data_IF_431124962030
#
_entry.id   IF_431124962030
#
_cell.length_a   1.000
_cell.length_b   1.000
_cell.length_c   1.000
_cell.angle_alpha   90.00
_cell.angle_beta   90.00
_cell.angle_gamma   90.00
#
_symmetry.space_group_name_H-M   'P 1'
#
loop_
_entity.id
_entity.type
_entity.pdbx_description
1 polymer ?
#
# COMPACT_ATOMS: atom_id res chain seq x y z
N UNK A 1 -12.08 19.34 14.75
CA UNK A 1 -10.96 18.74 15.20
C UNK A 1 -9.66 19.71 15.26
N UNK A 2 -8.99 20.71 15.49
CA UNK A 2 -8.01 21.35 15.15
C UNK A 2 -6.51 19.87 14.60
N UNK A 3 -6.14 19.95 13.73
CA UNK A 3 -5.01 18.72 13.14
C UNK A 3 -4.22 19.74 13.15
N UNK A 4 -3.52 19.05 14.65
CA UNK A 4 -1.78 19.14 14.89
C UNK A 4 -1.58 18.47 13.90
N UNK A 5 -0.84 19.24 12.98
CA UNK A 5 0.57 18.64 12.08
C UNK A 5 1.01 17.64 12.39
N UNK A 6 1.64 17.60 13.77
CA UNK A 6 2.87 16.81 13.92
C UNK A 6 2.58 15.69 14.53
N UNK A 7 1.29 15.21 14.22
CA UNK A 7 0.65 13.52 14.76
C UNK A 7 1.04 12.66 13.27
N UNK A 8 2.11 12.75 13.08
CA UNK A 8 2.54 11.38 11.72
C UNK A 8 1.37 10.31 11.59
N UNK A 9 0.94 9.37 12.49
CA UNK A 9 0.26 8.37 12.55
C UNK A 9 -0.93 9.06 11.99
N UNK A 10 -1.68 9.71 12.35
CA UNK A 10 -3.30 10.96 12.19
C UNK A 10 -2.89 11.41 10.73
N UNK A 11 -1.71 11.96 10.09
CA UNK A 11 -1.54 12.49 8.82
C UNK A 11 -1.57 11.10 8.11
N UNK A 12 -0.73 9.85 8.11
CA UNK A 12 -1.02 8.81 7.40
C UNK A 12 -2.11 8.36 7.28
N UNK A 13 -2.93 8.00 8.90
CA UNK A 13 -4.05 7.42 8.66
C UNK A 13 -5.15 8.32 7.55
N UNK A 14 -5.32 9.02 7.72
CA UNK A 14 -6.09 10.03 6.91
C UNK A 14 -5.48 10.05 5.69
N UNK A 15 -4.38 10.08 5.27
CA UNK A 15 -3.98 10.18 3.83
C UNK A 15 -4.08 8.82 3.16
N UNK A 16 -4.18 7.76 4.00
CA UNK A 16 -5.04 6.28 3.30
C UNK A 16 -6.47 6.51 2.89
N UNK A 17 -7.19 6.95 4.01
CA UNK A 17 -8.76 7.15 3.96
C UNK A 17 -8.74 7.99 2.41
N UNK A 18 -8.79 9.35 2.24
CA UNK A 18 -8.50 9.86 1.37
C UNK A 18 -8.05 9.10 -0.06
N UNK A 19 -6.79 8.29 0.10
CA UNK A 19 -6.80 7.40 -1.11
C UNK A 19 -7.79 6.42 -1.74
N UNK A 20 -8.91 5.96 -0.71
CA UNK A 20 -9.85 5.28 -0.94
C UNK A 20 -10.71 6.30 -1.83
N UNK A 21 -10.66 7.45 -2.26
CA UNK A 21 -11.11 8.17 -2.88
C UNK A 21 -10.50 9.16 -3.91
N UNK A 22 -10.83 8.38 -4.91
CA UNK A 22 -10.20 8.63 -6.35
C UNK A 22 -10.00 10.48 -6.57
N UNK A 23 -10.87 10.92 -6.40
CA UNK A 23 -11.19 12.68 -6.69
C UNK A 23 -9.87 13.68 -5.18
N UNK A 24 -9.36 12.57 -4.27
CA UNK A 24 -8.73 13.15 -2.84
C UNK A 24 -7.24 12.89 -3.09
N UNK A 25 -6.78 12.22 -4.28
CA UNK A 25 -5.10 11.71 -4.47
C UNK A 25 -4.30 12.43 -4.31
N UNK A 26 -4.31 13.78 -4.76
CA UNK A 26 -3.11 14.73 -4.64
C UNK A 26 -2.86 14.94 -3.43
N UNK A 27 -4.13 15.37 -2.53
CA UNK A 27 -3.97 15.47 -1.06
C UNK A 27 -3.73 14.90 -0.24
N UNK A 28 -3.75 13.36 -0.43
CA UNK A 28 -3.57 12.19 -0.02
C UNK A 28 -2.44 11.89 -0.11
N UNK A 29 -1.22 12.32 -1.30
CA UNK A 29 0.08 12.57 -1.32
C UNK A 29 0.68 13.52 -0.85
N UNK A 30 0.31 14.42 -0.38
CA UNK A 30 1.26 15.54 -0.47
C UNK A 30 1.11 15.17 1.75
N UNK A 31 0.03 14.69 2.10
CA UNK A 31 0.12 14.12 3.36
C UNK A 31 0.96 13.23 3.52
N UNK A 32 0.77 12.18 2.75
CA UNK A 32 1.93 10.76 2.81
C UNK A 32 3.39 11.34 2.78
N UNK A 33 3.34 11.89 2.21
CA UNK A 33 4.43 12.60 1.54
C UNK A 33 5.62 12.96 3.02
N UNK A 34 4.73 13.83 3.77
CA UNK A 34 5.43 14.13 4.76
C UNK A 34 5.69 13.05 5.71
N UNK A 35 4.81 12.18 6.13
CA UNK A 35 5.13 10.93 6.82
C UNK A 35 6.36 10.28 6.43
N UNK A 36 6.41 9.88 5.27
CA UNK A 36 7.74 9.10 4.65
C UNK A 36 8.58 9.90 4.80
N UNK A 37 8.98 11.32 4.39
CA UNK A 37 9.87 12.73 4.96
C UNK A 37 10.61 12.28 6.52
N UNK A 38 9.66 12.21 6.71
CA UNK A 38 9.77 12.43 8.55
C UNK A 38 10.77 11.01 9.08
N UNK A 39 9.77 9.89 8.70
CA UNK A 39 10.71 8.51 8.56
C UNK A 39 10.26 7.54 8.08
N UNK A 40 11.39 7.56 7.23
CA UNK A 40 12.06 7.39 5.68
C UNK A 40 12.00 5.44 5.60
N UNK A 41 11.69 5.45 6.72
CA UNK A 41 11.99 3.62 7.45
C UNK A 41 11.04 2.65 8.04
N UNK A 42 9.95 3.91 8.34
CA UNK A 42 8.39 3.09 9.12
C UNK A 42 7.71 2.35 7.73
N UNK A 43 7.61 1.20 8.13
CA UNK A 43 6.90 0.30 7.21
C UNK A 43 5.63 0.65 6.94
N UNK A 44 4.75 0.79 7.60
CA UNK A 44 3.74 1.45 7.69
C UNK A 44 2.89 2.96 6.54
N UNK A 45 4.81 4.05 7.21
CA UNK A 45 4.42 5.18 6.03
C UNK A 45 4.47 4.47 4.47
N UNK A 46 5.66 4.00 4.54
CA UNK A 46 5.98 3.28 3.00
C UNK A 46 4.90 2.60 2.34
N UNK A 47 3.98 1.60 2.63
CA UNK A 47 2.82 0.98 2.15
C UNK A 47 1.79 2.18 1.92
N UNK A 48 1.51 3.41 2.89
CA UNK A 48 0.53 4.13 2.31
C UNK A 48 0.59 5.20 1.38
N UNK A 49 2.03 5.49 1.35
CA UNK A 49 2.69 5.89 0.74
C UNK A 49 2.47 5.34 -1.20
N UNK A 50 2.79 4.14 -1.01
CA UNK A 50 3.22 3.41 -2.25
C UNK A 50 1.63 3.18 -2.92
N UNK A 51 0.74 2.64 -1.63
CA UNK A 51 -0.80 2.33 -1.85
C UNK A 51 -1.28 3.80 -2.89
N UNK A 52 -1.19 5.16 -2.06
CA UNK A 52 -1.31 6.15 -2.65
C UNK A 52 -0.78 6.51 -4.09
N UNK A 53 0.16 6.36 -4.52
CA UNK A 53 0.84 6.23 -5.49
C UNK A 53 0.17 5.66 -6.51
N UNK A 54 -0.01 4.40 -6.18
CA UNK A 54 -0.79 3.09 -6.86
C UNK A 54 -1.71 3.76 -7.46
N UNK A 55 -2.91 3.91 -6.89
CA UNK A 55 -4.14 4.88 -6.58
C UNK A 55 -4.21 5.93 -7.67
N UNK A 56 -3.02 6.56 -8.06
CA UNK A 56 -2.30 7.88 -8.57
C UNK A 56 -2.23 6.87 -10.34
N UNK A 57 -2.03 5.54 -10.28
CA UNK A 57 -1.48 5.14 -11.23
C UNK A 57 0.20 5.46 -11.74
N UNK A 58 0.76 5.76 -10.59
CA UNK A 58 2.61 5.53 -10.70
C UNK A 58 3.16 4.51 -10.54
N UNK A 59 2.63 3.51 -10.87
CA UNK A 59 3.23 1.81 -10.51
C UNK A 59 4.48 1.78 -9.87
N UNK A 60 5.07 1.95 -10.95
CA UNK A 60 6.93 1.69 -10.52
C UNK A 60 7.53 3.08 -9.97
N UNK A 61 6.56 4.09 -8.99
CA UNK A 61 7.19 4.67 -7.90
C UNK A 61 6.13 3.90 -6.93
N UNK A 62 5.24 3.32 -6.80
CA UNK A 62 4.55 2.55 -5.83
C UNK A 62 5.06 1.28 -5.49
N UNK A 63 6.00 0.51 -6.57
CA UNK A 63 6.71 -0.76 -6.59
C UNK A 63 8.02 -0.47 -5.21
N UNK A 64 8.38 0.85 -5.76
CA UNK A 64 9.84 1.46 -4.73
C UNK A 64 9.43 1.26 -3.31
N UNK A 65 8.36 2.12 -3.14
CA UNK A 65 7.97 2.01 -2.04
C UNK A 65 7.43 0.84 -1.46
N UNK A 66 6.60 -0.01 -2.08
CA UNK A 66 6.19 -1.15 -1.04
C UNK A 66 6.93 -2.33 -1.14
N UNK A 67 8.40 -2.19 -2.03
CA UNK A 67 9.71 -3.06 -1.84
C UNK A 67 10.12 -2.53 -0.23
N UNK A 68 10.15 -1.29 -0.12
CA UNK A 68 11.04 -0.73 1.56
C UNK A 68 10.21 -0.67 2.09
N UNK A 69 8.65 -1.11 2.17
CA UNK A 69 7.43 -1.13 3.29
C UNK A 69 7.84 -2.80 3.69
N UNK A 70 8.17 -3.85 2.55
CA UNK A 70 8.25 -5.10 3.12
C UNK A 70 9.63 -5.34 3.77
N UNK A 71 10.48 -4.50 3.34
CA UNK A 71 11.93 -4.67 4.01
C UNK A 71 12.28 -4.45 4.63
N UNK A 72 11.47 -3.18 5.17
CA UNK A 72 11.53 -2.46 6.46
C UNK A 72 10.55 -3.41 7.94
N UNK A 73 9.59 -3.96 7.31
CA UNK A 73 8.54 -4.67 8.28
C UNK A 73 9.47 -5.98 9.18
N UNK A 74 10.66 -6.12 8.76
CA UNK A 74 11.93 -7.15 9.93
C UNK A 74 10.94 -8.59 9.26
N UNK A 75 10.56 -8.59 7.73
CA UNK A 75 9.86 -10.22 7.12
C UNK A 75 8.95 -10.22 8.03
N UNK A 76 8.20 -9.79 8.91
CA UNK A 76 6.78 -9.85 9.42
C UNK A 76 5.44 -8.38 8.82
N UNK A 77 5.66 -8.35 7.49
CA UNK A 77 4.97 -7.49 6.86
C UNK A 77 3.17 -7.67 7.02
N UNK A 78 2.51 -7.52 7.03
CA UNK A 78 0.73 -7.08 7.26
C UNK A 78 0.14 -8.09 6.27
N UNK A 79 -0.83 -8.65 6.38
CA UNK A 79 -1.67 -9.36 5.54
C UNK A 79 -2.18 -8.04 4.22
N UNK A 80 -2.93 -6.74 4.75
CA UNK A 80 -2.60 -5.83 3.81
C UNK A 80 -1.46 -5.42 2.81
N UNK A 81 -0.33 -5.16 3.62
CA UNK A 81 0.71 -5.20 3.05
C UNK A 81 1.40 -5.85 1.46
N UNK A 82 1.14 -7.38 2.27
CA UNK A 82 1.34 -8.40 1.01
C UNK A 82 0.44 -8.17 -0.09
N UNK A 83 -0.89 -7.59 0.15
CA UNK A 83 -2.27 -7.74 -0.82
C UNK A 83 -1.57 -6.63 -1.49
N UNK A 84 -1.51 -5.21 -1.08
CA UNK A 84 -0.45 -3.81 -1.98
C UNK A 84 0.12 -4.53 -2.38
N UNK A 85 0.90 -4.74 -2.09
CA UNK A 85 2.48 -5.43 -2.58
C UNK A 85 2.20 -6.37 -4.02
N UNK A 86 1.09 -7.58 -3.93
CA UNK A 86 0.67 -7.70 -5.10
C UNK A 86 -0.30 -7.40 -6.02
N UNK A 87 -0.51 -6.54 -5.39
CA UNK A 87 -1.57 -5.58 -6.62
C UNK A 87 -0.18 -4.70 -7.44
N UNK A 88 0.46 -3.53 -6.78
CA UNK A 88 1.60 -2.88 -7.74
C UNK A 88 2.43 -4.22 -8.52
N UNK A 89 2.67 -5.08 -8.04
CA UNK A 89 3.21 -6.17 -8.72
C UNK A 89 2.99 -6.70 -10.06
N UNK A 90 1.18 -6.71 -10.01
CA UNK A 90 0.62 -6.93 -11.42
C UNK A 90 0.88 -5.97 -12.34
N UNK A 91 0.33 -5.00 -11.87
CA UNK A 91 0.27 -3.31 -12.65
C UNK A 91 1.64 -2.97 -13.16
N UNK A 92 2.78 -3.40 -12.75
CA UNK A 92 3.88 -3.51 -13.15
C UNK A 92 4.37 -4.79 -14.10
N UNK A 93 3.68 -5.70 -14.42
CA UNK A 93 4.07 -7.06 -15.15
C UNK A 93 4.15 -7.90 -14.48
N UNK A 94 4.44 -8.15 -13.06
CA UNK A 94 5.16 -9.15 -12.40
C UNK A 94 4.05 -9.96 -11.56
N UNK A 95 3.27 -10.55 -12.79
CA UNK A 95 1.97 -11.63 -12.75
C UNK A 95 1.98 -12.95 -11.51
N UNK A 96 3.49 -13.15 -11.74
CA UNK A 96 3.91 -14.81 -10.67
C UNK A 96 4.07 -14.17 -9.84
N UNK A 97 4.75 -13.10 -9.45
CA UNK A 97 5.06 -12.29 -8.02
C UNK A 97 4.17 -11.73 -7.47
N UNK A 98 2.87 -11.44 -8.24
CA UNK A 98 1.72 -10.98 -7.33
C UNK A 98 0.85 -11.89 -7.21
N UNK A 99 0.72 -13.08 -7.75
CA UNK A 99 -0.17 -13.98 -7.24
C UNK A 99 0.90 -14.82 -6.01
N UNK A 100 2.16 -15.30 -6.24
CA UNK A 100 2.84 -14.85 -4.53
C UNK A 100 2.64 -14.47 -3.27
N UNK A 101 2.57 -13.34 -3.59
CA UNK A 101 2.26 -11.80 -2.35
C UNK A 101 0.56 -12.13 -2.08
N UNK A 102 -0.10 -12.37 -3.00
CA UNK A 102 -1.52 -12.59 -2.66
C UNK A 102 -1.98 -13.76 -1.49
N UNK A 103 -1.50 -15.42 -2.25
CA UNK A 103 -1.09 -16.01 -1.36
C UNK A 103 -0.19 -15.56 -0.17
N UNK A 104 0.36 -15.29 -0.02
CA UNK A 104 1.22 -14.93 1.43
C UNK A 104 0.34 -14.56 2.52
N UNK A 105 -0.58 -13.31 2.23
CA UNK A 105 -1.59 -12.34 2.21
C UNK A 105 -2.62 -13.64 2.68
N UNK A 106 -3.27 -14.20 2.39
CA UNK A 106 -3.89 -15.37 2.54
C UNK A 106 -3.84 -15.99 3.52
N UNK A 107 -2.71 -16.50 3.28
CA UNK A 107 -2.01 -17.55 4.60
C UNK A 107 -2.06 -17.35 5.90
N UNK A 108 -1.46 -16.08 5.78
CA UNK A 108 -1.53 -14.88 7.35
C UNK A 108 -2.45 -14.31 8.07
N UNK A 109 -4.27 -14.58 7.07
CA UNK A 109 -5.17 -14.02 7.71
C UNK A 109 -5.82 -13.32 7.26
N UNK A 110 -5.01 -12.57 5.41
CA UNK A 110 -6.28 -11.29 5.09
C UNK A 110 -8.05 -11.60 5.12
N UNK A 111 -8.61 -10.55 5.64
CA UNK A 111 -9.87 -10.81 5.58
C UNK A 111 -10.54 -9.88 4.29
N UNK A 112 -9.62 -9.41 2.92
CA UNK A 112 -9.94 -8.64 1.75
C UNK A 112 -10.94 -9.41 1.22
N UNK A 113 -12.26 -9.30 0.75
CA UNK A 113 -12.90 -9.82 -0.17
C UNK A 113 -12.86 -9.95 -1.56
N UNK A 114 -11.60 -9.33 -2.02
CA UNK A 114 -10.99 -8.99 -3.06
C UNK A 114 -10.22 -10.22 -3.69
N UNK A 115 -9.78 -10.46 -2.31
CA UNK A 115 -8.32 -11.01 -2.85
C UNK A 115 -8.16 -12.98 -3.07
N UNK A 116 -9.38 -13.71 -2.91
CA UNK A 116 -9.78 -14.88 -3.42
C UNK A 116 -9.88 -15.29 -4.97
N UNK A 117 -10.54 -13.82 -5.26
CA UNK A 117 -11.26 -13.44 -6.53
C UNK A 117 -9.71 -13.46 -7.26
N UNK A 118 -8.90 -12.17 -6.80
CA UNK A 118 -7.52 -12.40 -7.31
C UNK A 118 -6.39 -13.64 -7.79
N UNK A 119 -6.27 -14.32 -6.67
CA UNK A 119 -5.70 -15.59 -6.64
C UNK A 119 -6.17 -16.56 -7.83
N UNK A 120 -7.67 -16.44 -8.08
CA UNK A 120 -8.19 -17.30 -8.68
C UNK A 120 -8.20 -17.02 -10.14
N UNK A 121 -8.05 -15.90 -10.57
CA UNK A 121 -8.20 -15.21 -11.59
C UNK A 121 -6.71 -15.16 -12.32
N UNK A 122 -5.81 -15.11 -11.23
CA UNK A 122 -4.69 -14.46 -11.28
C UNK A 122 -4.33 -13.01 -11.98
N UNK A 123 -5.54 -12.02 -11.58
CA UNK A 123 -5.53 -10.98 -12.13
C UNK A 123 -6.46 -9.70 -11.07
N UNK A 124 -5.46 -9.08 -10.79
CA UNK A 124 -6.13 -7.81 -10.42
C UNK A 124 -7.80 -7.46 -10.44
N UNK A 125 -8.33 -6.97 -9.07
CA UNK A 125 -9.55 -6.54 -9.13
C UNK A 125 -9.65 -5.69 -7.78
N UNK A 126 -11.03 -4.59 -8.09
CA UNK A 126 -11.02 -3.67 -7.03
C UNK A 126 -12.10 -4.88 -6.82
#
# INVERSE_FOLDING_TARGET
LKLNPQNLGVLNNYSYFLSLDDESLDKAEQMSSITVKAEPTNPTYLDTYGWVLFRQGAYTMAKIYIENAVKYSQDEPSAEVLEHYGDILYKTGEEEKALEQWKKAKEIGSESTTLEKKIKTKKYSE
#
